data_IF_123367087031
#
_entry.id   IF_123367087031
#
_cell.length_a   1.000
_cell.length_b   1.000
_cell.length_c   1.000
_cell.angle_alpha   90.00
_cell.angle_beta   90.00
_cell.angle_gamma   90.00
#
_symmetry.space_group_name_H-M   'P 1'
#
loop_
_entity.id
_entity.type
_entity.pdbx_description
1 polymer ?
#
# COMPACT_ATOMS: atom_id res chain seq x y z
N UNK A 1 -6.56 6.13 23.54
CA UNK A 1 -6.89 5.92 25.31
C UNK A 1 -7.47 4.40 25.28
N UNK A 2 -8.42 4.12 24.63
CA UNK A 2 -9.24 2.80 24.72
C UNK A 2 -7.99 1.09 24.15
N UNK A 3 -6.94 1.25 23.93
CA UNK A 3 -5.87 0.60 23.47
C UNK A 3 -6.09 -0.33 22.38
N UNK A 4 -7.24 0.76 21.46
CA UNK A 4 -7.27 -0.31 20.27
C UNK A 4 -6.39 -0.53 19.28
N UNK A 5 -5.49 0.64 19.47
CA UNK A 5 -4.93 0.82 18.52
C UNK A 5 -3.54 -0.45 18.34
N UNK A 6 -3.50 -0.99 19.10
CA UNK A 6 -2.77 -1.75 19.27
C UNK A 6 -2.87 -3.40 18.00
N UNK A 7 -4.34 -3.89 18.78
CA UNK A 7 -5.37 -4.40 17.34
C UNK A 7 -5.79 -3.90 16.55
N UNK A 8 -5.81 -2.97 16.30
CA UNK A 8 -6.11 -2.15 14.65
C UNK A 8 -5.15 -1.46 13.98
N UNK A 9 -5.30 -1.96 12.80
CA UNK A 9 -4.96 -1.21 11.64
C UNK A 9 -5.78 -0.12 10.92
N UNK A 10 -5.44 1.05 11.48
CA UNK A 10 -5.98 2.20 10.70
C UNK A 10 -4.76 2.15 9.15
N UNK A 11 -5.70 2.46 8.23
CA UNK A 11 -5.07 3.48 6.58
C UNK A 11 -6.04 3.88 6.15
N UNK A 12 -5.03 5.08 5.19
CA UNK A 12 -5.49 6.31 4.43
C UNK A 12 -5.20 5.95 3.45
N UNK A 13 -5.69 5.79 2.64
CA UNK A 13 -4.94 5.46 0.89
C UNK A 13 -6.24 6.34 0.14
N UNK A 14 -5.64 6.70 -0.60
CA UNK A 14 -6.28 7.05 -2.10
C UNK A 14 -5.79 6.11 -3.22
N UNK A 15 -6.20 5.90 -4.28
CA UNK A 15 -6.51 5.04 -5.44
C UNK A 15 -5.30 5.00 -6.13
N UNK A 16 -4.97 6.45 -6.22
CA UNK A 16 -3.78 6.94 -7.31
C UNK A 16 -3.55 8.37 -6.53
N UNK A 17 -2.69 9.18 -7.38
CA UNK A 17 -2.15 10.51 -6.60
C UNK A 17 -2.73 11.98 -7.58
N UNK A 18 -1.76 12.55 -8.14
CA UNK A 18 -2.20 13.60 -8.71
C UNK A 18 -0.50 14.30 -9.20
N UNK A 19 -0.48 13.85 -10.81
CA UNK A 19 0.33 15.13 -11.48
C UNK A 19 1.10 15.98 -11.13
N UNK A 20 2.28 15.44 -11.40
CA UNK A 20 2.73 16.64 -10.76
C UNK A 20 2.80 18.08 -11.57
N UNK A 21 2.65 18.01 -12.69
CA UNK A 21 2.51 18.70 -13.41
C UNK A 21 1.03 19.43 -14.04
N UNK A 22 0.70 20.65 -13.94
CA UNK A 22 -0.69 21.53 -13.45
C UNK A 22 -1.03 21.83 -15.29
N UNK A 23 -2.30 20.85 -15.42
CA UNK A 23 -2.87 21.05 -16.65
C UNK A 23 -3.30 22.04 -17.33
N UNK A 24 -3.67 21.90 -18.38
CA UNK A 24 -4.26 23.29 -19.43
C UNK A 24 -5.30 24.17 -18.55
N UNK A 25 -6.50 22.88 -17.66
CA UNK A 25 -7.69 23.89 -16.72
C UNK A 25 -7.23 24.05 -15.84
N UNK A 26 -5.94 24.26 -15.26
CA UNK A 26 -5.57 24.65 -14.11
C UNK A 26 -5.58 23.71 -12.93
N UNK A 27 -5.83 22.43 -12.96
CA UNK A 27 -5.53 21.04 -12.42
C UNK A 27 -4.73 20.35 -12.63
N UNK A 28 -5.03 19.02 -11.97
CA UNK A 28 -4.04 18.38 -11.71
C UNK A 28 -5.04 16.44 -12.15
N UNK A 29 -4.44 16.01 -13.10
CA UNK A 29 -5.14 14.39 -14.03
C UNK A 29 -4.10 13.63 -12.36
N UNK A 30 -5.02 12.32 -12.68
CA UNK A 30 -4.63 11.11 -12.15
C UNK A 30 -3.39 10.94 -12.24
N UNK A 31 -2.78 10.47 -11.32
CA UNK A 31 -1.33 9.98 -11.94
C UNK A 31 -1.11 8.76 -10.68
N UNK A 32 -1.64 7.26 -11.35
CA UNK A 32 -1.01 6.50 -10.41
C UNK A 32 0.63 5.68 -10.00
N UNK A 33 1.11 6.44 -10.63
CA UNK A 33 2.44 5.84 -10.60
C UNK A 33 3.09 6.10 -9.17
N UNK A 34 2.76 7.32 -8.47
CA UNK A 34 3.16 7.26 -7.41
C UNK A 34 1.88 8.08 -6.34
N UNK A 35 2.29 8.08 -5.29
CA UNK A 35 1.28 8.57 -3.94
C UNK A 35 1.11 7.75 -2.44
N UNK A 36 1.40 8.62 -1.71
CA UNK A 36 1.27 8.16 -0.24
C UNK A 36 0.25 7.30 0.59
N UNK A 37 0.30 6.58 1.35
CA UNK A 37 -0.45 5.91 2.38
C UNK A 37 0.36 6.42 3.48
N UNK A 38 -1.25 6.23 4.30
CA UNK A 38 -0.67 6.18 5.74
C UNK A 38 -0.95 5.33 6.84
N UNK A 39 -0.04 4.50 7.33
CA UNK A 39 -0.98 3.46 8.14
C UNK A 39 -0.70 3.77 9.41
N UNK A 40 -0.79 3.10 10.44
CA UNK A 40 -0.92 3.21 12.16
C UNK A 40 -1.54 1.92 12.41
N UNK A 41 -1.18 1.38 13.79
CA UNK A 41 -1.62 0.80 14.35
C UNK A 41 -1.17 -0.71 14.30
N UNK A 42 -2.00 -1.72 14.74
CA UNK A 42 -2.29 -3.27 14.03
C UNK A 42 -0.64 -3.65 13.75
N UNK A 43 0.76 -3.09 14.63
CA UNK A 43 1.72 -3.91 14.29
C UNK A 43 2.45 -3.12 13.31
N UNK A 44 2.26 -1.85 12.95
CA UNK A 44 2.85 -1.05 11.80
C UNK A 44 3.83 -0.10 12.79
N UNK A 45 5.60 -0.47 12.39
CA UNK A 45 6.21 0.33 13.13
C UNK A 45 5.61 1.64 13.15
N UNK A 46 6.05 2.97 14.07
CA UNK A 46 5.79 4.24 14.84
C UNK A 46 6.84 5.15 13.97
N UNK A 47 6.22 6.55 13.50
CA UNK A 47 6.92 7.45 13.67
C UNK A 47 8.07 7.07 12.25
N UNK A 48 7.55 6.35 11.49
CA UNK A 48 8.50 5.77 10.32
C UNK A 48 7.88 6.58 9.17
N UNK A 49 8.71 7.01 7.95
CA UNK A 49 8.52 7.35 6.75
C UNK A 49 9.16 6.42 5.95
N UNK A 50 8.79 5.89 4.78
CA UNK A 50 9.13 4.33 4.24
C UNK A 50 8.92 4.54 2.33
N UNK A 51 10.31 4.96 1.68
CA UNK A 51 10.24 5.03 0.50
C UNK A 51 9.80 6.61 0.36
N UNK A 52 10.80 6.95 -0.39
CA UNK A 52 10.81 8.52 -1.41
C UNK A 52 10.21 8.53 -2.75
N UNK A 53 9.68 9.65 -3.21
CA UNK A 53 10.09 9.94 -4.48
C UNK A 53 10.79 10.64 -5.54
N UNK A 54 11.01 10.42 -6.60
CA UNK A 54 11.89 11.55 -7.36
C UNK A 54 12.25 12.92 -6.92
N UNK A 55 12.55 13.67 -7.16
CA UNK A 55 12.66 14.98 -7.04
C UNK A 55 11.64 15.94 -7.70
N UNK A 56 10.99 15.41 -8.99
CA UNK A 56 9.49 16.03 -9.33
C UNK A 56 8.52 15.28 -8.82
N UNK A 57 8.55 14.28 -7.76
CA UNK A 57 7.49 13.74 -7.33
C UNK A 57 6.48 12.90 -8.73
N UNK A 58 7.10 12.10 -9.32
CA UNK A 58 6.82 11.46 -11.06
C UNK A 58 6.30 9.95 -10.52
N UNK A 59 7.63 9.76 -10.09
CA UNK A 59 7.74 7.97 -9.75
C UNK A 59 8.93 7.53 -8.56
N UNK A 60 8.11 6.17 -7.69
CA UNK A 60 8.98 6.26 -6.69
C UNK A 60 10.33 6.09 -6.79
N UNK A 61 11.46 6.42 -6.00
CA UNK A 61 12.82 6.53 -6.09
C UNK A 61 13.68 5.47 -5.38
N UNK A 62 13.50 5.70 -3.91
CA UNK A 62 13.80 4.76 -2.93
C UNK A 62 12.93 3.88 -2.14
N UNK A 63 13.15 2.79 -2.06
CA UNK A 63 11.83 1.63 -1.22
C UNK A 63 10.66 1.86 -1.84
N UNK A 64 10.86 1.91 -3.14
CA UNK A 64 9.42 1.99 -4.15
C UNK A 64 8.52 0.44 -3.59
N UNK A 65 7.19 0.79 -3.21
CA UNK A 65 6.45 -0.54 -2.90
C UNK A 65 5.20 -0.78 -3.70
N UNK A 66 4.55 -1.36 -4.50
CA UNK A 66 3.73 -1.98 -5.66
C UNK A 66 2.20 -1.51 -4.47
N UNK A 67 1.02 -2.13 -5.00
CA UNK A 67 0.14 -2.05 -4.63
C UNK A 67 -0.51 -3.67 -3.97
N UNK A 68 0.38 -4.48 -4.78
CA UNK A 68 0.14 -5.53 -4.19
C UNK A 68 1.50 -6.08 -2.88
N UNK A 69 2.25 -5.40 -2.72
CA UNK A 69 3.40 -5.14 -1.61
C UNK A 69 2.45 -4.97 0.00
N UNK A 70 1.81 -3.86 -0.68
CA UNK A 70 0.74 -2.86 0.46
C UNK A 70 -0.03 -4.45 0.41
N UNK A 71 -0.73 -4.67 -0.16
CA UNK A 71 -2.31 -5.25 -0.09
C UNK A 71 -1.41 -6.73 0.87
N UNK A 72 -0.54 -6.72 0.25
CA UNK A 72 0.07 -8.30 0.93
C UNK A 72 0.40 -8.24 2.68
N UNK A 73 1.37 -6.93 2.65
CA UNK A 73 1.18 -6.25 3.75
C UNK A 73 -0.05 -6.21 4.66
N UNK A 74 -0.89 -5.99 4.70
CA UNK A 74 -1.98 -5.53 5.36
C UNK A 74 -2.90 -6.96 5.51
N UNK A 75 -2.99 -7.87 4.43
CA UNK A 75 -3.56 -9.11 4.81
C UNK A 75 -2.80 -10.02 5.57
N UNK A 76 -1.47 -9.68 5.89
CA UNK A 76 -0.18 -10.68 6.89
C UNK A 76 -0.45 -10.14 7.97
N UNK A 77 -0.85 -8.74 8.38
CA UNK A 77 -1.29 -8.09 9.94
C UNK A 77 -2.49 -8.66 10.20
N UNK A 78 -3.38 -9.02 8.81
CA UNK A 78 -4.88 -9.35 9.73
C UNK A 78 -4.79 -10.72 9.54
N UNK A 79 -3.73 -12.09 9.36
CA UNK A 79 -3.67 -13.37 9.97
C UNK A 79 -3.66 -13.84 8.73
N UNK A 80 -4.09 -12.80 7.52
CA UNK A 80 -4.37 -13.91 6.02
C UNK A 80 -3.28 -14.16 5.55
N UNK A 81 -2.69 -14.78 4.90
CA UNK A 81 -1.84 -15.57 4.22
C UNK A 81 -2.00 -15.02 2.68
N UNK A 82 -1.47 -14.02 2.11
CA UNK A 82 -2.07 -13.58 0.97
C UNK A 82 -1.50 -14.25 -0.25
N UNK A 83 -0.63 -15.07 0.19
CA UNK A 83 -0.31 -16.27 -1.07
C UNK A 83 -0.63 -17.22 -1.65
N UNK A 84 -2.16 -17.67 -0.53
CA UNK A 84 -3.39 -18.60 -0.82
C UNK A 84 -4.10 -18.37 -2.23
N UNK A 85 -3.89 -19.23 -2.63
CA UNK A 85 -4.72 -19.16 -3.88
C UNK A 85 -6.49 -19.55 -3.85
N UNK A 86 -7.44 -18.75 -4.38
CA UNK A 86 -8.73 -19.27 -4.27
C UNK A 86 -9.18 -19.72 -5.39
N UNK A 87 -10.50 -21.00 -5.32
CA UNK A 87 -10.68 -21.59 -6.10
C UNK A 87 -11.93 -21.02 -6.98
N UNK A 88 -12.03 -20.66 -8.32
CA UNK A 88 -13.04 -19.49 -9.21
C UNK A 88 -13.60 -21.04 -9.58
N UNK A 89 -15.38 -20.94 -9.71
CA UNK A 89 -16.45 -22.02 -10.86
C UNK A 89 -15.21 -22.10 -11.96
N UNK A 90 -14.85 -23.23 -12.33
CA UNK A 90 -14.44 -24.24 -12.96
C UNK A 90 -12.76 -24.66 -12.49
N UNK A 91 -12.65 -24.42 -11.63
CA UNK A 91 -11.62 -25.36 -10.77
C UNK A 91 -10.45 -24.34 -11.20
N UNK A 92 -10.73 -23.21 -11.59
CA UNK A 92 -9.36 -21.70 -11.62
C UNK A 92 -8.72 -21.87 -10.56
N UNK A 93 -7.72 -21.53 -10.37
CA UNK A 93 -7.35 -20.62 -9.16
C UNK A 93 -6.80 -19.39 -9.47
N UNK A 94 -7.01 -18.61 -8.35
CA UNK A 94 -6.96 -17.47 -8.22
C UNK A 94 -6.29 -17.05 -6.95
N UNK A 95 -5.29 -16.42 -7.51
CA UNK A 95 -4.01 -15.67 -6.43
C UNK A 95 -5.27 -14.98 -5.18
N UNK A 96 -5.29 -14.50 -3.85
CA UNK A 96 -5.81 -13.12 -3.02
C UNK A 96 -4.67 -12.43 -3.57
N UNK A 97 -3.34 -12.75 -3.43
CA UNK A 97 -2.65 -10.85 -4.03
C UNK A 97 -1.78 -11.93 -4.94
N UNK A 98 -1.50 -11.25 -6.21
CA UNK A 98 -0.42 -11.91 -7.05
C UNK A 98 0.61 -10.68 -6.95
N UNK A 99 1.58 -11.93 -7.21
CA UNK A 99 3.33 -10.88 -7.48
C UNK A 99 3.73 -10.38 -6.06
N UNK A 100 3.04 -10.12 -4.89
CA UNK A 100 3.19 -9.26 -3.67
C UNK A 100 3.82 -10.23 -2.82
N UNK A 101 4.53 -8.62 -1.62
CA UNK A 101 5.68 -9.89 -1.02
C UNK A 101 5.29 -8.76 0.30
N UNK A 102 5.48 -9.49 1.66
CA UNK A 102 5.31 -8.38 2.80
C UNK A 102 6.23 -7.52 2.78
N UNK A 103 5.94 -6.04 3.22
CA UNK A 103 7.10 -5.47 3.78
C UNK A 103 7.66 -4.98 5.03
N UNK A 104 8.41 -5.93 5.14
CA UNK A 104 8.91 -6.41 6.43
C UNK A 104 9.69 -4.64 7.66
N UNK A 105 10.22 -4.25 6.48
CA UNK A 105 10.75 -3.01 7.45
C UNK A 105 9.53 -2.07 8.28
N UNK A 106 8.44 -2.19 7.27
CA UNK A 106 7.51 -1.43 8.07
C UNK A 106 6.62 -2.19 9.45
N UNK A 107 7.01 -3.09 9.68
CA UNK A 107 6.68 -3.90 10.96
C UNK A 107 7.32 -3.78 12.21
N UNK A 108 6.33 -3.72 13.07
CA UNK A 108 7.35 -3.21 14.75
C UNK A 108 7.65 -4.78 14.51
#
# INVERSE_FOLDING_TARGET
>A
RSGLLDSTLVMVSSEFGRTPKINATAGRDHWPKVFSVMLAGGGIKKGMVYGSSDSTASEPEDDALSVEDLSMTVYNQLGIDGEKRLVAPGNRPIDIVRDGKVVKEILA
#
